data_IF_894341580276
#
_entry.id   IF_894341580276
#
_cell.length_a   1.000
_cell.length_b   1.000
_cell.length_c   1.000
_cell.angle_alpha   90.00
_cell.angle_beta   90.00
_cell.angle_gamma   90.00
#
_symmetry.space_group_name_H-M   'P 1'
#
loop_
_entity.id
_entity.type
_entity.pdbx_description
1 polymer ?
#
# COMPACT_ATOMS: atom_id res chain seq x y z
N UNK A 1 -7.92 -17.22 4.65
CA UNK A 1 -6.58 -16.30 5.42
C UNK A 1 -7.34 -15.13 6.26
N UNK A 2 -6.14 -14.88 7.75
CA UNK A 2 -6.20 -14.55 8.84
C UNK A 2 -6.07 -12.75 8.57
N UNK A 3 -7.07 -11.87 8.27
CA UNK A 3 -6.40 -10.48 8.11
C UNK A 3 -7.08 -10.17 9.46
N UNK A 4 -6.04 -9.55 10.59
CA UNK A 4 -6.48 -9.32 11.42
C UNK A 4 -6.84 -7.91 11.97
N UNK A 5 -8.12 -7.44 12.81
CA UNK A 5 -8.25 -6.20 12.95
C UNK A 5 -6.50 -5.70 14.38
N UNK A 6 -6.52 -4.85 14.11
CA UNK A 6 -5.45 -4.17 15.36
C UNK A 6 -5.59 -2.91 15.72
N UNK A 7 -4.52 -2.69 17.24
CA UNK A 7 -4.84 -1.57 17.56
C UNK A 7 -6.57 -1.35 18.42
N UNK A 8 -7.18 -2.37 18.84
CA UNK A 8 -7.96 -2.01 19.25
C UNK A 8 -9.55 -1.63 18.27
N UNK A 9 -9.36 -1.63 17.43
CA UNK A 9 -10.32 -1.09 16.08
C UNK A 9 -10.49 -1.84 14.77
N UNK A 10 -11.37 -0.95 13.97
CA UNK A 10 -11.56 -1.33 12.88
C UNK A 10 -10.75 -0.63 11.81
N UNK A 11 -9.59 0.51 12.38
CA UNK A 11 -9.43 1.29 11.08
C UNK A 11 -8.02 0.56 10.23
N UNK A 12 -7.56 -0.21 10.92
CA UNK A 12 -6.38 -0.87 10.78
C UNK A 12 -5.82 -2.42 10.43
N UNK A 13 -5.36 -3.77 9.95
CA UNK A 13 -5.60 -4.64 9.68
C UNK A 13 -3.73 -4.86 9.36
N UNK A 14 -3.94 -6.23 9.97
CA UNK A 14 -2.92 -7.04 10.13
C UNK A 14 -2.99 -8.19 9.05
N UNK A 15 -2.07 -8.49 7.72
CA UNK A 15 -2.02 -9.87 7.57
C UNK A 15 -0.80 -10.71 7.92
N UNK A 16 -0.86 -11.80 8.78
CA UNK A 16 0.65 -12.36 8.67
C UNK A 16 0.96 -12.92 8.14
N UNK A 17 0.72 -13.20 6.79
CA UNK A 17 1.21 -14.13 6.19
C UNK A 17 2.43 -12.93 5.25
N UNK A 18 1.71 -11.55 4.91
CA UNK A 18 2.67 -10.92 4.53
C UNK A 18 3.61 -9.75 5.47
N UNK A 19 3.28 -10.12 7.01
CA UNK A 19 3.87 -9.14 7.63
C UNK A 19 3.72 -7.47 6.78
N UNK A 20 2.26 -7.31 6.97
CA UNK A 20 1.61 -6.15 6.32
C UNK A 20 0.88 -5.30 6.99
N UNK A 21 1.13 -4.02 7.37
CA UNK A 21 -0.66 -3.29 7.86
C UNK A 21 -1.12 -2.79 7.15
N UNK A 22 -2.41 -2.81 7.24
CA UNK A 22 -2.92 -2.05 5.87
C UNK A 22 -4.09 -1.19 6.37
N UNK A 23 -4.48 -0.27 5.76
CA UNK A 23 -6.09 0.61 5.93
C UNK A 23 -6.73 0.41 5.38
N UNK A 24 -7.94 -0.76 5.57
CA UNK A 24 -8.55 -0.95 4.98
C UNK A 24 -9.99 0.29 3.92
N UNK A 25 -10.07 0.42 2.88
CA UNK A 25 -10.76 1.94 2.22
C UNK A 25 -11.80 1.40 1.34
N UNK A 26 -12.69 2.05 1.33
CA UNK A 26 -13.52 1.90 -0.18
C UNK A 26 -13.22 2.76 -1.10
N UNK A 27 -13.12 2.36 -2.17
CA UNK A 27 -13.52 3.14 -3.47
C UNK A 27 -14.54 3.67 -4.53
N UNK A 28 -14.36 4.65 -5.00
CA UNK A 28 -15.71 4.82 -6.22
C UNK A 28 -15.75 3.95 -6.63
N UNK A 29 -17.12 3.79 -7.09
CA UNK A 29 -17.65 2.81 -8.01
C UNK A 29 -16.97 2.43 -9.78
N UNK A 30 -15.83 2.39 -9.39
CA UNK A 30 -14.87 1.53 -11.26
C UNK A 30 -15.69 1.37 -11.70
N UNK A 31 -15.27 0.68 -13.07
CA UNK A 31 -15.93 -0.12 -14.24
C UNK A 31 -14.72 -1.88 -13.86
N UNK A 32 -15.82 -2.92 -13.60
CA UNK A 32 -15.11 -4.08 -13.02
C UNK A 32 -14.16 -4.87 -13.90
N UNK A 33 -14.02 -4.10 -15.16
CA UNK A 33 -12.79 -4.70 -16.10
C UNK A 33 -12.10 -3.31 -16.67
N UNK A 34 -10.79 -3.06 -17.34
CA UNK A 34 -10.70 -2.56 -18.49
C UNK A 34 -9.36 -3.28 -19.25
N UNK A 35 -9.67 -2.93 -20.38
CA UNK A 35 -8.11 -2.96 -21.20
C UNK A 35 -7.01 -2.48 -21.21
N UNK A 36 -5.87 -2.49 -21.37
CA UNK A 36 -4.71 -1.63 -21.22
C UNK A 36 -3.43 -2.31 -21.07
N UNK A 37 -2.71 -2.16 -22.58
CA UNK A 37 -1.58 -2.26 -23.47
C UNK A 37 -1.79 -3.79 -23.52
N UNK A 38 -2.97 -4.00 -23.96
CA UNK A 38 -3.92 -5.42 -24.48
C UNK A 38 -4.16 -6.55 -23.33
N UNK A 39 -3.98 -5.81 -21.85
CA UNK A 39 -3.82 -6.68 -20.89
C UNK A 39 -5.49 -6.44 -20.29
N UNK A 40 -6.40 -7.62 -20.21
CA UNK A 40 -7.40 -7.60 -19.32
C UNK A 40 -7.47 -7.63 -18.27
N UNK A 41 -7.64 -6.48 -17.36
CA UNK A 41 -6.90 -6.16 -15.89
C UNK A 41 -8.61 -6.33 -15.02
N UNK A 42 -8.97 -7.04 -14.21
CA UNK A 42 -10.33 -6.85 -13.13
C UNK A 42 -9.85 -6.39 -11.99
N UNK A 43 -10.96 -5.07 -11.91
CA UNK A 43 -11.47 -4.71 -10.49
C UNK A 43 -11.12 -5.85 -9.20
N UNK A 44 -10.51 -5.37 -8.12
CA UNK A 44 -10.21 -6.39 -7.14
C UNK A 44 -11.46 -5.97 -6.24
N UNK A 45 -11.61 -7.12 -5.73
CA UNK A 45 -13.28 -7.02 -4.86
C UNK A 45 -12.68 -6.29 -3.58
N UNK A 46 -11.72 -6.04 -2.83
CA UNK A 46 -11.11 -5.38 -1.39
C UNK A 46 -10.08 -4.28 -2.08
N UNK A 47 -10.54 -3.02 -1.15
CA UNK A 47 -9.29 -2.07 -1.26
C UNK A 47 -8.83 -1.86 0.01
N UNK A 48 -7.46 -1.49 0.07
CA UNK A 48 -6.93 -0.95 1.07
C UNK A 48 -5.48 0.16 0.74
N UNK A 49 -5.00 0.99 1.60
CA UNK A 49 -3.89 1.46 1.50
C UNK A 49 -2.66 0.46 2.27
N UNK A 50 -1.99 0.29 2.05
CA UNK A 50 -0.77 -0.74 2.50
C UNK A 50 -0.12 0.47 3.30
N UNK A 51 -0.11 0.35 4.90
CA UNK A 51 0.73 1.57 5.55
C UNK A 51 2.53 0.93 5.73
N UNK A 52 2.58 -0.25 5.97
CA UNK A 52 3.60 -0.46 6.64
C UNK A 52 3.91 -2.08 5.85
N UNK A 53 4.80 -2.14 4.72
CA UNK A 53 4.95 -3.63 4.42
C UNK A 53 6.47 -4.33 4.87
N UNK A 54 6.12 -4.39 6.21
CA UNK A 54 7.32 -4.86 7.09
C UNK A 54 7.88 -6.45 6.37
N UNK A 55 7.03 -7.33 6.13
CA UNK A 55 7.69 -8.33 5.27
C UNK A 55 8.97 -7.69 4.20
N UNK A 56 8.18 -6.91 3.47
CA UNK A 56 8.93 -6.54 2.34
C UNK A 56 10.02 -5.57 2.44
N UNK A 57 10.21 -5.13 3.80
CA UNK A 57 11.14 -3.76 4.22
C UNK A 57 12.05 -4.59 4.42
N UNK A 58 12.07 -5.63 5.36
CA UNK A 58 12.86 -6.81 5.83
C UNK A 58 13.58 -7.25 4.74
N UNK A 59 12.95 -7.51 3.86
CA UNK A 59 13.66 -8.51 2.44
C UNK A 59 14.25 -7.47 1.75
N UNK A 60 14.07 -6.07 0.98
CA UNK A 60 14.80 -5.16 0.43
C UNK A 60 15.97 -4.70 1.30
N UNK A 61 15.97 -4.16 2.57
CA UNK A 61 16.88 -3.76 3.36
C UNK A 61 17.48 -4.32 4.16
N UNK A 62 17.26 -5.95 4.49
CA UNK A 62 17.99 -6.98 4.81
C UNK A 62 18.46 -6.55 6.59
N UNK A 63 16.83 -6.49 6.75
CA UNK A 63 16.84 -6.15 8.13
C UNK A 63 17.06 -7.53 9.24
N UNK A 64 17.92 -7.11 10.39
CA UNK A 64 18.50 -8.21 10.80
C UNK A 64 18.03 -7.91 12.33
N UNK A 65 16.83 -7.27 12.74
CA UNK A 65 16.51 -7.04 14.21
C UNK A 65 15.86 -8.29 14.47
N UNK A 66 16.15 -9.04 15.89
CA UNK A 66 14.74 -9.85 16.08
C UNK A 66 13.56 -9.25 15.98
N UNK A 67 12.32 -10.32 15.93
CA UNK A 67 11.28 -10.41 16.61
C UNK A 67 10.59 -8.68 15.63
N UNK A 68 11.38 -8.18 14.55
CA UNK A 68 10.92 -6.50 14.07
C UNK A 68 9.26 -6.53 14.21
N UNK A 69 8.59 -7.71 13.35
CA UNK A 69 7.64 -7.53 12.89
C UNK A 69 6.77 -7.43 14.31
N UNK A 70 6.47 -8.11 15.55
CA UNK A 70 5.75 -7.48 16.67
C UNK A 70 6.42 -6.09 17.49
N UNK A 71 7.62 -5.67 17.05
CA UNK A 71 8.47 -4.29 17.41
C UNK A 71 7.36 -3.50 16.35
N UNK A 72 7.62 -3.71 14.91
CA UNK A 72 6.78 -2.74 14.57
C UNK A 72 5.23 -2.57 14.04
N UNK A 73 4.25 -3.54 14.73
CA UNK A 73 3.29 -3.50 15.37
C UNK A 73 2.88 -2.85 16.76
N UNK A 74 3.64 -2.78 17.72
CA UNK A 74 3.48 -2.44 19.40
C UNK A 74 3.54 -0.66 18.56
N UNK A 75 4.77 -0.54 18.20
CA UNK A 75 4.98 0.71 18.18
C UNK A 75 3.86 1.42 17.20
N UNK A 76 3.16 1.04 16.11
CA UNK A 76 2.17 1.45 14.93
C UNK A 76 1.01 1.45 16.18
N UNK A 77 0.66 0.87 16.81
CA UNK A 77 -0.44 0.87 17.62
C UNK A 77 -0.70 1.95 18.71
N UNK A 78 1.14 1.92 19.22
CA UNK A 78 1.25 2.95 20.01
C UNK A 78 1.00 4.55 19.45
N UNK A 79 1.76 4.71 18.31
CA UNK A 79 1.52 5.64 17.47
C UNK A 79 0.23 6.56 17.31
N UNK A 80 -0.51 5.24 16.89
CA UNK A 80 -2.29 6.24 16.18
C UNK A 80 -2.92 6.28 17.37
N UNK A 81 -2.70 5.87 18.39
CA UNK A 81 -3.21 6.56 19.32
C UNK A 81 -3.08 7.99 19.77
N UNK A 82 -1.96 8.68 19.27
CA UNK A 82 -2.36 10.34 19.33
C UNK A 82 -2.17 10.60 17.96
N UNK A 83 -1.34 10.05 16.76
CA UNK A 83 -1.55 9.86 15.35
C UNK A 83 -1.82 9.48 14.93
N UNK A 84 -3.14 9.21 14.49
CA UNK A 84 -3.68 8.53 13.20
C UNK A 84 -3.37 8.90 11.89
N UNK A 85 -3.25 7.84 11.66
CA UNK A 85 -3.41 7.96 9.88
C UNK A 85 -4.40 7.53 9.43
N UNK A 86 -4.68 8.39 8.10
CA UNK A 86 -6.33 8.44 7.62
C UNK A 86 -6.07 9.02 6.50
N UNK A 87 -6.78 8.52 5.23
CA UNK A 87 -6.74 8.53 3.84
C UNK A 87 -7.50 10.22 3.52
N UNK A 88 -6.75 10.82 3.33
CA UNK A 88 -6.30 12.44 2.97
C UNK A 88 -7.98 12.66 1.91
N UNK A 89 -6.90 12.10 0.50
CA UNK A 89 -7.68 11.92 -0.23
C UNK A 89 -6.89 11.14 -1.14
N UNK A 90 -7.29 10.77 -2.91
CA UNK A 90 -6.46 10.66 -4.01
C UNK A 90 -6.34 11.35 -4.60
N UNK A 91 -5.33 10.78 -5.19
CA UNK A 91 -4.61 11.94 -5.89
C UNK A 91 -4.94 11.48 -7.62
N UNK A 92 -5.64 12.31 -8.71
CA UNK A 92 -6.05 12.06 -10.16
C UNK A 92 -4.30 11.80 -10.49
N UNK A 93 -3.96 10.52 -10.05
CA UNK A 93 -2.51 10.08 -10.72
C UNK A 93 -2.47 8.56 -10.07
N UNK A 94 -2.82 7.87 -11.40
CA UNK A 94 -3.12 6.55 -12.41
C UNK A 94 -1.89 5.79 -12.68
N UNK A 95 -1.38 4.91 -11.90
CA UNK A 95 -0.33 4.13 -12.55
C UNK A 95 -0.29 3.04 -13.18
N UNK A 96 0.37 2.25 -13.96
CA UNK A 96 0.30 0.69 -14.00
C UNK A 96 1.40 0.34 -13.72
N UNK A 97 1.57 -0.41 -12.95
CA UNK A 97 2.88 -1.36 -12.28
C UNK A 97 3.17 -2.75 -12.94
N UNK A 98 4.27 -2.63 -13.37
CA UNK A 98 4.61 -4.05 -13.85
C UNK A 98 5.79 -4.56 -13.12
N UNK A 99 5.59 -5.93 -12.61
CA UNK A 99 6.47 -6.28 -11.76
C UNK A 99 6.77 -8.29 -12.03
N UNK A 100 7.44 -8.50 -12.92
CA UNK A 100 7.60 -10.16 -13.57
C UNK A 100 6.08 -10.59 -14.45
N UNK A 101 5.69 -11.25 -14.19
CA UNK A 101 4.50 -11.51 -14.59
C UNK A 101 3.12 -11.21 -13.79
N UNK A 102 3.40 -10.12 -12.69
CA UNK A 102 2.27 -9.28 -12.43
C UNK A 102 2.04 -8.04 -13.12
N UNK A 103 0.89 -7.55 -13.52
CA UNK A 103 0.13 -6.71 -13.90
C UNK A 103 -0.77 -5.84 -12.85
N UNK A 104 -0.46 -4.64 -13.05
CA UNK A 104 -1.86 -3.75 -11.66
C UNK A 104 -1.82 -2.53 -12.15
N UNK A 105 -3.09 -1.87 -11.69
CA UNK A 105 -3.52 -0.60 -11.69
C UNK A 105 -3.44 -0.06 -10.52
N UNK A 106 -2.82 1.37 -10.46
CA UNK A 106 -2.84 1.95 -8.99
C UNK A 106 -3.21 3.07 -9.10
N UNK A 107 -3.81 3.47 -8.17
CA UNK A 107 -4.79 5.07 -8.01
C UNK A 107 -3.22 5.55 -6.73
N UNK A 108 -2.54 6.39 -6.81
CA UNK A 108 -1.73 7.39 -5.80
C UNK A 108 -2.66 8.14 -4.82
N UNK A 109 -2.29 8.14 -3.69
CA UNK A 109 -3.32 8.84 -2.57
C UNK A 109 -2.11 9.42 -1.40
N UNK A 110 -2.65 10.39 -0.65
CA UNK A 110 -2.51 10.96 0.42
C UNK A 110 -2.78 10.20 1.72
N UNK A 111 -2.14 10.12 2.41
CA UNK A 111 -1.93 9.68 4.27
C UNK A 111 -1.77 10.44 5.27
N UNK A 112 -2.27 10.70 6.26
CA UNK A 112 -1.83 11.35 7.59
C UNK A 112 -0.55 10.80 8.48
N UNK A 113 0.37 11.69 8.74
CA UNK A 113 1.21 11.25 9.62
C UNK A 113 2.09 10.06 9.25
N UNK A 114 1.99 9.00 8.61
CA UNK A 114 2.68 7.78 7.78
C UNK A 114 4.25 8.21 8.02
N UNK A 115 4.63 9.18 6.88
CA UNK A 115 6.07 9.90 7.20
C UNK A 115 6.38 10.10 8.45
N UNK A 116 5.77 10.62 9.91
CA UNK A 116 6.25 10.83 10.97
C UNK A 116 6.16 9.24 11.49
N UNK A 117 5.84 8.31 11.50
CA UNK A 117 5.56 7.08 11.60
C UNK A 117 7.17 6.35 11.26
N UNK A 118 7.55 6.61 9.92
CA UNK A 118 8.40 6.20 9.05
C UNK A 118 9.69 6.94 9.62
N UNK A 119 9.78 7.89 10.11
CA UNK A 119 10.93 8.98 11.06
C UNK A 119 10.82 8.34 12.34
N UNK A 120 9.87 8.05 13.22
CA UNK A 120 10.26 7.21 14.10
C UNK A 120 11.04 5.83 14.33
N UNK A 121 10.27 5.08 13.36
CA UNK A 121 11.25 3.95 13.24
C UNK A 121 12.57 4.45 13.26
N UNK A 122 12.70 4.88 11.60
CA UNK A 122 14.16 4.64 11.61
C UNK A 122 15.07 5.48 13.07
N UNK A 123 14.15 6.39 13.51
CA UNK A 123 15.32 7.11 14.82
C UNK A 123 15.33 5.83 15.43
N UNK A 124 14.42 4.94 16.18
CA UNK A 124 14.06 4.16 17.03
C UNK A 124 14.80 2.76 16.39
N UNK A 125 14.79 2.18 15.21
CA UNK A 125 15.74 1.22 15.05
C UNK A 125 17.44 1.49 14.64
N UNK A 126 17.33 2.48 14.33
CA UNK A 126 18.70 2.81 13.18
C UNK A 126 18.93 3.07 11.99
N UNK A 127 17.76 2.56 11.00
CA UNK A 127 17.34 2.53 10.21
C UNK A 127 17.31 3.76 9.14
N UNK A 128 17.13 3.20 7.89
CA UNK A 128 17.34 4.52 6.95
C UNK A 128 16.18 4.12 5.48
N UNK A 129 14.75 4.06 5.82
CA UNK A 129 13.82 3.82 5.21
C UNK A 129 13.24 4.71 4.40
N UNK A 130 12.95 4.92 3.04
CA UNK A 130 12.06 5.96 3.22
C UNK A 130 10.32 5.23 3.62
N UNK A 131 9.20 6.41 3.65
CA UNK A 131 8.08 6.33 3.30
C UNK A 131 7.84 5.77 1.84
N UNK A 132 7.11 4.55 2.28
CA UNK A 132 6.47 4.13 1.31
C UNK A 132 5.39 4.94 0.54
N UNK A 133 5.73 4.95 -1.15
CA UNK A 133 4.64 5.26 -1.56
C UNK A 133 3.18 4.74 -1.57
N UNK A 134 2.13 5.64 -0.88
CA UNK A 134 0.81 5.33 -0.70
C UNK A 134 -0.10 5.28 -1.84
N UNK A 135 -0.70 4.02 -2.08
CA UNK A 135 -1.45 4.09 -3.13
C UNK A 135 -3.05 3.02 -2.78
N UNK A 136 -3.47 2.98 -4.26
CA UNK A 136 -4.66 2.11 -3.47
C UNK A 136 -4.65 0.67 -5.14
N UNK A 137 -4.33 -0.30 -4.94
CA UNK A 137 -4.47 -1.28 -6.27
C UNK A 137 -5.59 -1.07 -6.33
N UNK A 138 -6.56 -0.71 -7.68
CA UNK A 138 -7.69 -1.22 -8.13
C UNK A 138 -7.83 -1.99 -9.01
N UNK A 139 -6.64 -2.06 -10.22
CA UNK A 139 -7.22 -3.79 -11.31
C UNK A 139 -5.68 -4.20 -10.90
N UNK A 140 -5.44 -5.72 -10.99
CA UNK A 140 -5.13 -6.94 -10.99
C UNK A 140 -5.18 -7.66 -12.32
N UNK A 141 -4.41 -8.88 -12.99
CA UNK A 141 -4.48 -9.62 -13.50
C UNK A 141 -5.41 -10.50 -12.77
N UNK A 142 -6.72 -11.27 -13.23
CA UNK A 142 -7.27 -12.53 -13.09
C UNK A 142 -6.01 -13.28 -11.97
N UNK A 143 -6.77 -13.68 -11.53
CA UNK A 143 -6.12 -14.78 -10.19
C UNK A 143 -4.68 -14.31 -9.55
N UNK A 144 -3.80 -13.02 -10.05
CA UNK A 144 -2.93 -12.47 -9.32
C UNK A 144 -2.97 -11.80 -8.40
N UNK A 145 -1.81 -11.58 -7.29
CA UNK A 145 -1.64 -10.52 -6.76
C UNK A 145 -1.41 -9.26 -7.15
N UNK A 146 -1.44 -7.85 -6.11
CA UNK A 146 -0.87 -6.46 -6.06
C UNK A 146 0.39 -6.93 -6.11
N UNK A 147 1.34 -5.86 -6.68
CA UNK A 147 2.61 -5.46 -6.77
C UNK A 147 3.14 -4.01 -5.41
N UNK A 148 3.92 -4.41 -4.71
CA UNK A 148 4.49 -3.95 -3.62
C UNK A 148 5.19 -2.48 -4.19
N UNK A 149 4.83 -1.14 -4.16
CA UNK A 149 5.56 -0.03 -4.31
C UNK A 149 6.26 0.35 -3.26
N UNK A 150 7.87 0.42 -2.79
CA UNK A 150 8.69 0.30 -1.13
C UNK A 150 8.90 1.28 -0.93
N UNK A 151 9.23 1.71 -1.97
CA UNK A 151 10.46 3.48 -2.27
C UNK A 151 10.39 4.06 -3.26
N UNK A 152 10.74 5.39 -3.29
CA UNK A 152 10.60 6.03 -4.98
C UNK A 152 11.70 5.39 -5.80
N UNK A 153 12.64 4.87 -5.38
CA UNK A 153 13.13 3.63 -6.51
C UNK A 153 11.92 2.31 -7.40
N UNK A 154 10.95 2.23 -6.69
CA UNK A 154 10.27 0.70 -6.97
C UNK A 154 9.27 1.32 -7.80
N UNK A 155 9.11 3.10 -7.21
CA UNK A 155 8.13 3.85 -7.69
C UNK A 155 8.39 4.33 -9.20
N UNK A 156 9.81 4.75 -9.69
CA UNK A 156 10.82 4.58 -10.88
C UNK A 156 10.67 3.78 -11.78
N UNK A 157 11.13 2.57 -11.41
CA UNK A 157 11.56 1.42 -12.11
C UNK A 157 10.20 0.64 -12.38
N UNK A 158 9.76 0.53 -11.38
CA UNK A 158 8.12 -0.32 -11.84
C UNK A 158 6.79 0.49 -11.99
N UNK A 159 7.25 1.63 -12.15
CA UNK A 159 5.84 2.15 -12.48
C UNK A 159 5.38 3.17 -13.83
N UNK A 160 5.09 3.01 -14.72
CA UNK A 160 4.46 4.53 -15.31
C UNK A 160 3.18 4.78 -15.00
N UNK A 161 2.89 6.47 -15.42
CA UNK A 161 1.91 7.02 -15.08
C UNK A 161 0.66 6.56 -16.43
N UNK A 162 -0.02 6.75 -16.10
CA UNK A 162 -1.52 6.60 -17.03
C UNK A 162 -2.15 7.45 -16.92
N UNK A 163 -3.13 7.34 -18.20
CA UNK A 163 -4.32 7.79 -18.48
C UNK A 163 -5.40 6.91 -18.92
N UNK A 164 -6.24 6.88 -18.28
CA UNK A 164 -7.65 6.02 -18.62
C UNK A 164 -8.82 7.04 -18.52
N UNK A 165 -8.70 7.34 -19.27
CA UNK A 165 -10.08 8.33 -19.74
C UNK A 165 -11.83 8.12 -18.77
N UNK A 166 -11.72 6.64 -18.84
CA UNK A 166 -13.11 6.02 -17.90
C UNK A 166 -12.80 6.08 -16.24
N UNK A 167 -11.24 6.29 -15.83
CA UNK A 167 -11.32 6.20 -14.38
C UNK A 167 -11.24 7.70 -13.82
N UNK A 168 -10.45 8.62 -14.69
CA UNK A 168 -10.78 9.92 -14.01
C UNK A 168 -12.00 10.95 -14.14
N UNK A 169 -12.82 10.29 -14.76
CA UNK A 169 -14.68 10.49 -13.88
C UNK A 169 -15.19 10.54 -12.72
N UNK A 170 -14.48 9.30 -12.33
CA UNK A 170 -15.10 8.62 -10.99
C UNK A 170 -14.19 8.90 -9.50
N UNK A 171 -13.71 10.42 -9.61
CA UNK A 171 -12.68 10.69 -8.58
C UNK A 171 -13.21 12.17 -8.12
N UNK A 172 -14.44 12.54 -8.73
CA UNK A 172 -15.08 13.74 -8.81
C UNK A 172 -16.19 13.46 -7.55
#
# INVERSE_FOLDING_TARGET
MSINKICGGDNYTFNDKSMTISMPISVPRFPEKIIFNDYDLSLKMTFHVTLVPIGELIKKHKIEIPNFNDLILEDFCSFVNSNKIELIKYRNEFRFVEENDLRSVVIMCDVTNLDIFFKLINEKYNLNLETSPTHVTLYILPDKGGIFILDSEDLKNKTELIEIPELSNYLK
#
